data_IF_198213888285
#
_entry.id   IF_198213888285
#
_cell.length_a   1.000
_cell.length_b   1.000
_cell.length_c   1.000
_cell.angle_alpha   90.00
_cell.angle_beta   90.00
_cell.angle_gamma   90.00
#
_symmetry.space_group_name_H-M   'P 1'
#
loop_
_entity.id
_entity.type
_entity.pdbx_description
1 polymer ?
#
# COMPACT_ATOMS: atom_id res chain seq x y z
N UNK A 1 -59.36 -5.41 -14.19
CA UNK A 1 -57.91 -5.88 -14.24
C UNK A 1 -57.30 -5.11 -13.27
N UNK A 2 -56.31 -5.83 -11.97
CA UNK A 2 -54.97 -5.51 -10.83
C UNK A 2 -54.21 -5.30 -12.04
N UNK A 3 -53.50 -4.43 -11.84
CA UNK A 3 -51.83 -3.97 -11.90
C UNK A 3 -51.45 -4.90 -10.79
N UNK A 4 -50.10 -5.19 -11.50
CA UNK A 4 -49.20 -6.12 -11.03
C UNK A 4 -48.44 -5.51 -9.42
N UNK A 5 -48.73 -5.71 -8.31
CA UNK A 5 -48.14 -4.83 -7.34
C UNK A 5 -46.60 -5.69 -7.41
N UNK A 6 -45.48 -4.23 -7.87
CA UNK A 6 -44.05 -4.13 -7.80
C UNK A 6 -43.46 -4.37 -6.47
N UNK A 7 -43.19 -5.43 -6.06
CA UNK A 7 -42.49 -6.22 -5.10
C UNK A 7 -41.57 -4.73 -4.74
N UNK A 8 -41.53 -4.27 -3.31
CA UNK A 8 -41.10 -3.29 -2.93
C UNK A 8 -39.82 -3.68 -3.23
N UNK A 9 -38.70 -2.74 -3.53
CA UNK A 9 -37.11 -2.62 -3.48
C UNK A 9 -36.16 -3.38 -2.63
N UNK A 10 -35.59 -4.39 -2.99
CA UNK A 10 -35.05 -4.84 -1.64
C UNK A 10 -34.10 -3.61 -1.27
N UNK A 11 -34.19 -3.31 0.42
CA UNK A 11 -33.18 -2.47 0.43
C UNK A 11 -31.93 -2.75 0.12
N UNK A 12 -30.70 -1.61 0.01
CA UNK A 12 -29.62 -1.88 -0.89
C UNK A 12 -28.42 -2.63 0.47
N UNK A 13 -27.89 -3.41 0.59
CA UNK A 13 -27.05 -4.09 1.22
C UNK A 13 -26.08 -3.12 1.62
N UNK A 14 -26.05 -2.31 2.85
CA UNK A 14 -24.63 -1.01 2.78
C UNK A 14 -23.18 -1.84 2.38
N UNK A 15 -23.43 -2.64 2.96
CA UNK A 15 -21.82 -4.09 2.57
C UNK A 15 -21.79 -3.69 1.61
N UNK A 16 -22.60 -4.27 0.55
CA UNK A 16 -22.90 -4.22 -0.54
C UNK A 16 -22.10 -3.04 -1.99
N UNK A 17 -22.90 -1.80 -1.62
CA UNK A 17 -22.49 -0.84 -1.85
C UNK A 17 -21.17 0.10 -1.09
N UNK A 18 -20.85 0.08 -0.26
CA UNK A 18 -19.73 -0.39 -0.07
C UNK A 18 -18.68 -0.62 -1.07
N UNK A 19 -18.89 -1.94 -0.57
CA UNK A 19 -17.87 -2.93 -1.61
C UNK A 19 -18.04 -2.52 -2.75
N UNK A 20 -18.92 -2.33 -4.26
CA UNK A 20 -18.89 -1.50 -5.33
C UNK A 20 -17.85 -0.21 -5.44
N UNK A 21 -18.19 0.49 -4.42
CA UNK A 21 -17.53 1.55 -4.26
C UNK A 21 -15.95 1.58 -3.92
N UNK A 22 -15.52 0.81 -3.51
CA UNK A 22 -14.28 0.13 -2.86
C UNK A 22 -13.58 -0.78 -4.15
N UNK A 23 -14.17 -1.62 -4.99
CA UNK A 23 -13.65 -1.95 -6.24
C UNK A 23 -13.38 -1.09 -7.46
N UNK A 24 -14.26 0.32 -7.40
CA UNK A 24 -13.68 1.36 -8.24
C UNK A 24 -12.45 1.87 -7.94
N UNK A 25 -12.12 1.83 -6.52
CA UNK A 25 -10.85 2.53 -6.17
C UNK A 25 -9.84 1.40 -6.57
N UNK A 26 -9.92 0.07 -6.37
CA UNK A 26 -8.61 -0.38 -6.62
C UNK A 26 -8.15 -0.77 -8.13
N UNK A 27 -6.92 -1.21 -7.93
CA UNK A 27 -6.51 -1.17 -9.48
C UNK A 27 -6.63 -2.86 -10.22
N UNK A 28 -6.66 -2.59 -11.28
CA UNK A 28 -7.45 -3.78 -12.21
C UNK A 28 -6.18 -4.43 -12.56
N UNK A 29 -6.17 -5.97 -12.29
CA UNK A 29 -4.75 -6.68 -12.69
C UNK A 29 -4.96 -7.66 -13.79
N UNK A 30 -3.94 -7.42 -14.92
CA UNK A 30 -4.18 -8.45 -16.00
C UNK A 30 -5.50 -8.16 -17.15
N UNK A 31 -5.89 -7.12 -16.62
CA UNK A 31 -7.23 -6.39 -17.12
C UNK A 31 -8.07 -6.98 -16.37
N UNK A 32 -8.35 -7.42 -15.52
CA UNK A 32 -9.63 -7.72 -14.61
C UNK A 32 -9.75 -7.05 -13.76
N UNK A 33 -11.04 -6.17 -13.34
CA UNK A 33 -11.43 -5.20 -12.48
C UNK A 33 -11.99 -6.14 -10.75
N UNK A 34 -11.57 -5.18 -10.05
CA UNK A 34 -12.73 -5.72 -8.65
C UNK A 34 -14.08 -5.82 -9.22
N UNK A 35 -14.69 -7.06 -8.44
CA UNK A 35 -16.05 -7.21 -8.75
C UNK A 35 -16.37 -7.08 -7.33
N UNK A 36 -17.48 -6.40 -7.12
CA UNK A 36 -18.57 -6.71 -5.97
C UNK A 36 -19.44 -7.71 -5.70
N UNK A 37 -19.66 -8.78 -5.10
CA UNK A 37 -21.05 -9.38 -4.75
C UNK A 37 -21.19 -9.96 -3.55
N UNK A 38 -22.62 -10.57 -2.97
CA UNK A 38 -23.30 -10.32 -1.71
C UNK A 38 -22.50 -11.74 -1.37
N UNK A 39 -21.66 -11.38 0.08
CA UNK A 39 -21.57 -12.21 0.53
C UNK A 39 -22.07 -12.82 2.20
N UNK A 40 -22.03 -14.11 2.79
CA UNK A 40 -22.35 -13.94 4.02
C UNK A 40 -21.24 -15.04 4.61
N UNK A 41 -20.17 -14.53 5.41
CA UNK A 41 -18.94 -15.21 6.16
C UNK A 41 -19.98 -15.74 7.39
N UNK A 42 -19.83 -17.11 7.77
CA UNK A 42 -20.18 -17.43 8.69
C UNK A 42 -19.87 -16.75 10.41
N UNK A 43 -18.75 -16.37 10.41
CA UNK A 43 -17.77 -15.22 11.44
C UNK A 43 -18.55 -14.24 11.26
N UNK A 44 -19.65 -13.19 10.99
CA UNK A 44 -20.04 -12.11 10.41
C UNK A 44 -21.84 -12.14 10.16
N UNK A 45 -22.54 -13.43 11.24
CA UNK A 45 -23.92 -14.08 11.19
C UNK A 45 -24.70 -12.90 11.90
N UNK A 46 -24.23 -11.68 12.06
CA UNK A 46 -25.06 -10.57 12.50
C UNK A 46 -25.12 -8.99 11.97
N UNK A 47 -23.88 -8.83 10.71
CA UNK A 47 -23.36 -8.00 9.77
C UNK A 47 -23.57 -8.36 8.38
N UNK A 48 -23.92 -7.02 7.85
CA UNK A 48 -23.94 -7.33 6.30
C UNK A 48 -22.37 -6.82 5.54
N UNK A 49 -22.34 -8.01 5.13
CA UNK A 49 -20.72 -8.36 4.45
C UNK A 49 -20.91 -8.51 2.90
N UNK A 50 -19.99 -8.27 1.75
CA UNK A 50 -19.34 -7.99 0.76
C UNK A 50 -18.45 -8.74 0.36
N UNK A 51 -18.27 -9.46 -0.51
CA UNK A 51 -17.35 -10.18 -1.24
C UNK A 51 -16.22 -9.14 -2.50
N UNK A 52 -15.47 -8.77 -2.39
CA UNK A 52 -14.69 -8.03 -3.97
C UNK A 52 -13.87 -9.47 -4.09
N UNK A 53 -13.97 -9.58 -5.46
CA UNK A 53 -13.21 -10.49 -6.57
C UNK A 53 -12.55 -10.19 -7.56
N UNK A 54 -11.08 -10.39 -7.13
CA UNK A 54 -10.49 -10.42 -8.89
C UNK A 54 -9.59 -11.60 -8.99
N UNK A 55 -9.98 -12.05 -9.91
CA UNK A 55 -9.15 -13.61 -10.30
C UNK A 55 -9.69 -14.61 -8.83
N UNK A 56 -8.39 -15.24 -8.49
CA UNK A 56 -8.29 -16.11 -7.96
C UNK A 56 -8.48 -15.50 -5.94
N UNK A 57 -8.16 -14.37 -6.10
CA UNK A 57 -7.98 -12.88 -4.83
C UNK A 57 -9.38 -12.61 -4.50
N UNK A 58 -9.63 -12.43 -3.03
CA UNK A 58 -11.14 -11.85 -2.44
C UNK A 58 -10.45 -11.33 -1.40
N UNK A 59 -11.33 -10.17 -1.43
CA UNK A 59 -11.50 -9.56 -0.22
C UNK A 59 -13.19 -9.47 0.28
N UNK A 60 -12.89 -9.64 1.65
CA UNK A 60 -14.53 -9.83 2.44
C UNK A 60 -14.80 -8.49 3.01
N UNK A 61 -15.31 -7.59 2.64
CA UNK A 61 -15.99 -6.31 3.64
C UNK A 61 -17.02 -6.46 4.26
N UNK A 62 -16.80 -6.36 5.55
CA UNK A 62 -18.21 -6.29 6.46
C UNK A 62 -18.27 -4.82 7.21
N UNK A 63 -19.55 -4.40 6.84
CA UNK A 63 -19.83 -2.87 7.56
C UNK A 63 -20.83 -3.58 8.52
N UNK A 64 -19.47 -2.72 9.90
CA UNK A 64 -20.14 -2.66 11.21
C UNK A 64 -20.97 -1.47 11.74
N UNK A 65 -22.14 -1.80 11.59
CA UNK A 65 -22.86 -0.25 11.28
C UNK A 65 -23.24 -0.09 13.11
N UNK A 66 -22.48 -0.72 14.31
CA UNK A 66 -22.89 -0.56 15.11
C UNK A 66 -21.46 0.41 15.74
N UNK A 67 -20.14 0.47 14.93
CA UNK A 67 -18.98 1.33 15.43
C UNK A 67 -18.86 1.76 14.28
N UNK A 68 -19.57 2.33 13.31
CA UNK A 68 -18.94 3.13 11.84
C UNK A 68 -17.60 2.74 11.39
N UNK A 69 -17.45 1.47 11.95
CA UNK A 69 -16.06 0.52 11.22
C UNK A 69 -15.89 -0.01 10.35
N UNK A 70 -15.32 -0.57 9.51
CA UNK A 70 -15.18 -1.47 8.25
C UNK A 70 -14.39 -1.98 8.88
N UNK A 71 -14.55 -3.96 8.76
CA UNK A 71 -13.60 -5.17 8.98
C UNK A 71 -13.51 -5.99 7.51
N UNK A 72 -12.55 -5.88 7.45
CA UNK A 72 -11.76 -6.54 6.02
C UNK A 72 -11.13 -7.75 6.15
N UNK A 73 -11.47 -8.76 5.45
CA UNK A 73 -10.67 -9.60 5.71
C UNK A 73 -9.90 -10.25 4.28
N UNK A 74 -9.16 -11.35 3.78
CA UNK A 74 -8.82 -11.77 2.64
C UNK A 74 -9.00 -13.08 2.30
N UNK A 75 -9.47 -13.75 1.16
CA UNK A 75 -9.47 -14.98 1.00
C UNK A 75 -8.76 -15.33 -0.10
N UNK A 76 -8.51 -16.62 -0.23
CA UNK A 76 -7.50 -17.34 -1.44
C UNK A 76 -8.61 -18.47 -1.48
N UNK A 77 -8.41 -19.28 -2.45
CA UNK A 77 -8.23 -20.78 -2.35
C UNK A 77 -8.23 -21.96 -1.51
N UNK A 78 -8.75 -21.93 -0.89
CA UNK A 78 -8.35 -23.56 0.42
C UNK A 78 -8.35 -22.44 1.51
N UNK A 79 -8.61 -20.88 1.72
CA UNK A 79 -8.80 -20.30 2.94
C UNK A 79 -9.90 -19.15 3.05
N UNK A 80 -10.57 -19.66 4.29
CA UNK A 80 -11.79 -18.47 4.62
C UNK A 80 -11.43 -18.02 5.89
N UNK A 81 -11.74 -16.36 5.43
CA UNK A 81 -11.01 -15.58 6.89
C UNK A 81 -12.33 -16.09 7.57
N UNK A 82 -11.86 -16.09 8.97
CA UNK A 82 -12.35 -16.57 10.33
C UNK A 82 -12.87 -15.62 11.42
N UNK A 83 -11.61 -14.61 10.84
CA UNK A 83 -11.99 -13.29 12.03
C UNK A 83 -11.47 -12.09 10.64
N UNK A 84 -11.66 -10.81 10.93
CA UNK A 84 -11.51 -9.70 10.29
C UNK A 84 -9.50 -9.46 9.88
N UNK A 85 -8.89 -9.10 9.22
CA UNK A 85 -7.36 -9.10 8.95
C UNK A 85 -7.19 -7.80 9.02
N UNK A 86 -8.22 -6.80 9.51
CA UNK A 86 -8.10 -5.78 9.33
C UNK A 86 -9.23 -5.00 9.88
N UNK A 87 -9.56 -3.62 10.88
CA UNK A 87 -10.47 -3.26 11.29
C UNK A 87 -9.95 -1.20 10.85
N UNK A 88 -10.71 -1.31 10.26
CA UNK A 88 -10.55 0.26 9.94
C UNK A 88 -11.98 1.36 10.17
N UNK A 89 -11.44 1.92 10.98
CA UNK A 89 -12.00 3.17 11.81
C UNK A 89 -12.86 4.29 11.26
N UNK A 90 -13.52 3.92 10.14
CA UNK A 90 -14.20 4.17 8.92
C UNK A 90 -14.74 3.57 7.77
N UNK A 91 -15.96 4.09 7.28
CA UNK A 91 -16.85 3.68 6.16
C UNK A 91 -16.67 4.74 5.31
N UNK A 92 -15.80 5.39 4.79
CA UNK A 92 -15.05 6.05 3.48
C UNK A 92 -14.29 4.88 2.41
N UNK A 93 -15.26 5.07 2.01
CA UNK A 93 -14.70 4.03 0.76
C UNK A 93 -12.66 4.12 0.47
N UNK A 94 -12.31 5.24 0.45
CA UNK A 94 -11.14 6.12 -0.17
C UNK A 94 -10.43 5.20 1.23
N UNK A 95 -10.67 5.45 2.39
CA UNK A 95 -9.42 4.82 3.40
C UNK A 95 -9.49 3.74 3.40
N UNK A 96 -11.10 2.82 3.40
CA UNK A 96 -11.14 1.51 3.07
C UNK A 96 -10.30 0.87 1.99
N UNK A 97 -10.25 1.20 0.95
CA UNK A 97 -9.33 1.03 -0.23
C UNK A 97 -8.00 1.03 0.16
N UNK A 98 -7.64 2.37 0.67
CA UNK A 98 -5.97 2.63 0.50
C UNK A 98 -5.50 1.90 1.86
N UNK A 99 -6.07 1.57 3.21
CA UNK A 99 -6.11 0.81 4.25
C UNK A 99 -5.71 -1.02 3.80
N UNK A 100 -7.18 -1.57 3.09
CA UNK A 100 -6.64 -2.82 2.02
C UNK A 100 -5.41 -3.10 1.27
N UNK A 101 -4.96 -1.73 0.53
CA UNK A 101 -3.93 -1.81 -0.90
C UNK A 101 -2.52 -2.03 -0.23
N UNK A 102 -2.68 -1.05 1.35
CA UNK A 102 -1.79 -1.26 2.29
C UNK A 102 -0.99 -2.27 3.24
N UNK A 103 -2.73 -2.86 4.05
CA UNK A 103 -2.10 -3.60 4.53
C UNK A 103 -2.62 -4.88 4.08
N UNK A 104 -3.75 -5.21 3.60
CA UNK A 104 -4.77 -6.78 3.25
C UNK A 104 -3.69 -7.19 2.05
N UNK A 105 -4.05 -6.96 1.10
CA UNK A 105 -3.20 -7.28 0.09
C UNK A 105 -2.14 -7.45 -0.37
N UNK A 106 -1.56 -6.92 0.28
CA UNK A 106 0.52 -7.99 0.40
C UNK A 106 0.00 -8.73 1.00
N UNK A 107 -0.17 -8.97 1.97
CA UNK A 107 -0.37 -10.31 2.68
C UNK A 107 -1.16 -11.85 2.46
N UNK A 108 -2.03 -10.86 1.71
CA UNK A 108 -2.78 -12.44 0.75
C UNK A 108 -2.28 -12.60 -0.15
N UNK A 109 -1.44 -11.48 -1.10
CA UNK A 109 -0.79 -11.88 -2.38
C UNK A 109 0.50 -12.59 -2.06
N UNK A 110 1.00 -12.08 -0.93
CA UNK A 110 2.66 -12.72 -0.15
C UNK A 110 2.15 -14.56 -0.17
N UNK A 111 0.78 -14.95 0.28
CA UNK A 111 0.67 -16.30 0.52
C UNK A 111 0.18 -16.90 -0.99
N UNK A 112 -0.53 -16.22 -1.87
CA UNK A 112 -0.61 -16.56 -3.34
C UNK A 112 0.22 -17.04 -4.11
N UNK A 113 1.50 -15.89 -3.52
CA UNK A 113 2.66 -16.36 -4.34
C UNK A 113 3.27 -17.63 -3.91
N UNK A 114 3.07 -18.19 -2.72
CA UNK A 114 4.01 -19.41 -2.52
C UNK A 114 3.35 -20.65 -3.19
N UNK A 115 2.22 -20.42 -4.54
CA UNK A 115 1.67 -21.46 -5.11
C UNK A 115 2.43 -21.07 -6.83
N UNK A 116 3.18 -19.92 -6.75
CA UNK A 116 3.75 -19.85 -8.20
C UNK A 116 5.13 -20.72 -8.34
N UNK A 117 4.81 -21.30 -9.44
CA UNK A 117 6.09 -22.33 -9.99
C UNK A 117 7.12 -21.68 -10.97
N UNK A 118 7.19 -20.12 -11.55
CA UNK A 118 7.60 -19.85 -12.32
C UNK A 118 8.03 -18.13 -11.35
N UNK A 119 8.81 -18.05 -10.68
CA UNK A 119 9.35 -16.90 -10.00
C UNK A 119 9.44 -15.54 -11.12
N UNK A 120 10.26 -16.25 -12.23
CA UNK A 120 10.97 -15.21 -12.59
C UNK A 120 10.18 -14.55 -13.87
N UNK A 121 9.31 -15.32 -14.32
CA UNK A 121 8.21 -14.85 -15.55
C UNK A 121 7.05 -14.08 -14.05
N UNK A 122 6.70 -14.48 -13.24
CA UNK A 122 5.90 -14.28 -12.44
C UNK A 122 6.54 -12.29 -12.20
N UNK A 123 7.18 -12.34 -12.04
CA UNK A 123 8.26 -11.06 -11.45
C UNK A 123 7.99 -10.02 -12.93
N UNK A 124 8.70 -10.84 -13.55
CA UNK A 124 8.72 -9.71 -14.92
C UNK A 124 7.31 -8.99 -15.27
N UNK A 125 6.13 -9.98 -15.41
CA UNK A 125 5.13 -9.19 -15.47
C UNK A 125 4.25 -8.40 -14.55
N UNK A 126 4.94 -8.63 -13.46
CA UNK A 126 4.65 -7.90 -12.37
C UNK A 126 5.32 -6.57 -12.60
N UNK A 127 6.57 -6.33 -12.73
CA UNK A 127 7.76 -5.10 -13.33
C UNK A 127 6.41 -4.39 -14.28
N UNK A 128 6.58 -5.39 -15.65
CA UNK A 128 5.58 -4.92 -16.65
C UNK A 128 4.41 -3.99 -16.10
N UNK A 129 3.58 -4.25 -15.09
CA UNK A 129 2.75 -4.03 -14.32
C UNK A 129 2.70 -2.72 -13.89
N UNK A 130 3.63 -2.59 -13.09
CA UNK A 130 4.36 -1.53 -13.21
C UNK A 130 4.85 -0.13 -13.72
N UNK A 131 5.69 -0.40 -14.60
CA UNK A 131 6.03 -0.19 -15.45
C UNK A 131 5.12 1.29 -16.52
N UNK A 132 4.22 -0.31 -17.19
CA UNK A 132 2.63 0.51 -18.14
C UNK A 132 2.13 1.30 -17.12
N UNK A 133 1.59 1.43 -15.56
CA UNK A 133 0.66 1.94 -14.99
C UNK A 133 1.47 3.42 -14.75
N UNK A 134 2.82 3.35 -14.68
CA UNK A 134 3.50 4.88 -14.62
C UNK A 134 3.65 5.41 -16.01
N UNK A 135 4.19 4.18 -17.20
CA UNK A 135 4.08 5.48 -18.32
C UNK A 135 2.16 5.54 -18.70
N UNK A 136 1.68 4.93 -18.54
CA UNK A 136 0.35 5.31 -18.33
C UNK A 136 -0.47 7.02 -18.20
N UNK A 137 0.83 7.56 -17.03
CA UNK A 137 0.54 8.56 -16.36
C UNK A 137 1.62 9.58 -17.19
N UNK A 138 2.66 9.25 -18.44
CA UNK A 138 3.61 10.26 -18.99
C UNK A 138 4.72 9.77 -18.09
N UNK A 139 5.25 8.86 -17.37
CA UNK A 139 6.76 8.47 -17.05
C UNK A 139 7.39 8.16 -18.27
N UNK A 140 8.43 8.28 -18.19
CA UNK A 140 9.34 7.41 -18.76
C UNK A 140 9.74 6.67 -17.79
N UNK A 141 9.83 5.09 -18.23
CA UNK A 141 10.34 4.35 -17.26
C UNK A 141 11.36 3.69 -17.85
N UNK A 142 12.53 2.74 -16.65
CA UNK A 142 13.52 1.72 -17.47
C UNK A 142 13.32 1.03 -16.26
N UNK A 143 13.71 -0.51 -17.41
CA UNK A 143 13.67 -1.61 -16.60
C UNK A 143 15.03 -2.12 -16.97
N UNK A 144 15.26 -3.36 -15.90
CA UNK A 144 16.34 -3.48 -15.44
C UNK A 144 16.60 -4.96 -14.41
N UNK A 145 17.45 -5.93 -15.36
CA UNK A 145 17.67 -6.78 -14.13
C UNK A 145 18.34 -6.84 -13.01
N UNK A 146 17.68 -7.08 -11.92
CA UNK A 146 18.75 -6.87 -10.91
C UNK A 146 20.30 -7.54 -10.47
N UNK A 147 20.74 -6.94 -9.59
CA UNK A 147 22.23 -7.85 -9.53
C UNK A 147 22.06 -8.83 -8.71
N UNK A 148 21.08 -9.52 -8.39
CA UNK A 148 20.48 -10.59 -8.12
C UNK A 148 20.14 -11.35 -8.88
N UNK A 149 20.03 -12.34 -9.46
CA UNK A 149 19.28 -13.39 -10.08
C UNK A 149 17.63 -13.15 -9.75
N UNK A 150 17.71 -13.29 -8.10
CA UNK A 150 16.15 -12.82 -8.19
C UNK A 150 15.61 -11.83 -7.77
N UNK A 151 16.40 -11.07 -8.31
CA UNK A 151 15.47 -9.13 -8.59
C UNK A 151 15.80 -8.75 -9.75
N UNK A 152 14.81 -8.29 -9.93
CA UNK A 152 14.22 -7.29 -11.19
C UNK A 152 13.84 -5.44 -10.67
N UNK A 153 14.45 -4.80 -11.41
CA UNK A 153 14.12 -3.42 -10.79
C UNK A 153 13.31 -2.60 -11.63
N UNK A 154 12.19 -2.00 -11.82
CA UNK A 154 11.86 -0.65 -12.29
C UNK A 154 12.02 0.95 -12.09
N UNK A 155 12.34 1.77 -12.43
CA UNK A 155 12.81 2.98 -12.13
C UNK A 155 12.33 4.14 -13.13
N UNK A 156 11.88 5.09 -12.65
CA UNK A 156 11.60 6.26 -13.68
C UNK A 156 11.57 7.35 -12.32
N UNK A 157 11.36 8.70 -13.08
CA UNK A 157 11.97 9.76 -12.25
C UNK A 157 10.39 11.08 -12.08
N UNK A 158 10.11 11.57 -11.47
CA UNK A 158 9.23 12.69 -11.45
C UNK A 158 9.35 13.72 -10.05
N UNK A 159 9.37 15.05 -10.46
CA UNK A 159 9.23 15.84 -9.78
C UNK A 159 10.63 16.12 -9.06
N UNK A 160 11.49 16.02 -9.51
CA UNK A 160 13.42 16.35 -9.05
C UNK A 160 13.72 14.87 -8.34
N UNK A 161 12.66 13.56 -7.66
CA UNK A 161 12.82 12.49 -7.29
C UNK A 161 13.05 11.63 -8.16
N UNK A 162 13.83 10.31 -7.68
CA UNK A 162 14.17 9.36 -8.71
C UNK A 162 13.16 8.05 -8.00
N UNK A 163 13.06 7.07 -8.06
CA UNK A 163 11.88 6.09 -8.31
C UNK A 163 12.64 4.92 -8.45
N UNK A 164 12.85 4.00 -7.47
CA UNK A 164 13.18 2.61 -7.88
C UNK A 164 11.73 1.49 -7.35
N UNK A 165 11.31 0.63 -7.77
CA UNK A 165 10.73 -0.34 -7.39
C UNK A 165 11.27 -1.62 -7.91
N UNK A 166 12.19 -2.65 -6.65
CA UNK A 166 12.62 -4.05 -7.27
C UNK A 166 11.69 -4.64 -6.31
N UNK A 167 11.22 -5.95 -7.12
CA UNK A 167 10.56 -7.44 -6.90
C UNK A 167 11.60 -8.63 -6.47
N UNK A 168 11.26 -8.80 -5.80
CA UNK A 168 12.29 -10.37 -5.11
C UNK A 168 11.50 -11.68 -5.29
N UNK A 169 12.36 -12.55 -5.81
CA UNK A 169 11.21 -13.97 -6.25
C UNK A 169 9.62 -13.93 -6.59
N UNK A 170 9.19 -14.61 -6.08
CA UNK A 170 7.78 -14.11 -7.13
C UNK A 170 7.25 -13.35 -6.29
N UNK A 171 7.80 -12.54 -4.89
CA UNK A 171 6.41 -11.92 -4.09
C UNK A 171 5.99 -10.30 -4.86
N UNK A 172 4.69 -10.64 -4.81
CA UNK A 172 4.16 -9.02 -4.98
C UNK A 172 4.12 -8.28 -4.35
N UNK A 173 5.36 -8.24 -3.16
CA UNK A 173 5.51 -7.03 -3.01
C UNK A 173 6.89 -6.11 -3.19
N UNK A 174 7.53 -5.28 -3.33
CA UNK A 174 8.93 -4.19 -3.80
C UNK A 174 9.09 -3.64 -3.01
N UNK A 175 10.29 -3.67 -2.41
CA UNK A 175 11.02 -2.33 -2.11
C UNK A 175 11.17 -1.51 -3.30
N UNK A 176 10.66 0.06 -2.78
CA UNK A 176 11.01 0.89 -2.82
C UNK A 176 11.28 2.24 -2.14
N UNK A 177 12.71 2.24 -3.27
CA UNK A 177 13.88 3.53 -3.36
C UNK A 177 12.93 4.90 -3.31
N UNK A 178 13.02 5.60 -2.81
CA UNK A 178 13.15 7.10 -3.02
C UNK A 178 14.12 7.91 -2.73
N UNK A 179 14.78 8.36 -3.75
CA UNK A 179 16.28 9.54 -3.69
C UNK A 179 16.26 10.75 -4.49
N UNK A 180 16.13 12.21 -3.58
CA UNK A 180 16.38 13.29 -4.06
C UNK A 180 16.41 14.66 -2.87
N UNK A 181 15.85 15.68 -3.62
CA UNK A 181 15.85 16.69 -2.28
C UNK A 181 14.83 15.97 -0.92
N UNK A 182 15.33 16.19 0.15
CA UNK A 182 14.45 16.32 1.68
C UNK A 182 13.34 16.57 1.23
N UNK A 183 12.47 17.77 0.90
CA UNK A 183 11.69 18.39 0.72
C UNK A 183 10.62 17.53 -0.50
N UNK A 184 10.98 17.19 -0.82
CA UNK A 184 10.74 16.31 -2.25
C UNK A 184 10.60 14.74 -2.09
N UNK A 185 11.09 14.50 -1.61
CA UNK A 185 11.40 12.73 -0.88
C UNK A 185 10.37 12.64 0.58
N UNK A 186 10.12 13.75 1.16
CA UNK A 186 9.03 13.56 2.39
C UNK A 186 7.54 13.62 1.93
N UNK A 187 7.55 14.60 0.55
CA UNK A 187 6.27 14.43 -0.06
C UNK A 187 6.11 13.30 -0.73
N UNK A 188 7.05 12.53 -1.23
CA UNK A 188 6.49 11.05 -1.98
C UNK A 188 6.61 10.63 -0.90
N UNK A 189 6.89 10.25 -0.06
CA UNK A 189 7.16 8.90 1.64
C UNK A 189 5.89 9.42 1.92
N UNK A 190 5.15 10.42 2.37
CA UNK A 190 4.12 10.70 2.89
C UNK A 190 2.67 9.88 2.22
N UNK A 191 3.00 9.53 0.67
CA UNK A 191 2.00 8.49 0.15
C UNK A 191 2.10 6.94 0.26
N UNK A 192 3.19 6.52 0.68
CA UNK A 192 2.88 5.37 1.26
C UNK A 192 2.55 4.95 2.81
N UNK A 193 3.13 6.30 3.74
CA UNK A 193 2.73 6.17 5.31
C UNK A 193 1.45 5.80 5.53
N UNK A 194 1.11 5.61 6.88
CA UNK A 194 0.12 5.32 7.59
C UNK A 194 -0.84 6.70 7.46
N UNK A 195 -1.82 7.22 7.75
CA UNK A 195 -2.76 8.65 7.92
C UNK A 195 -2.02 9.41 9.28
N UNK A 196 -1.52 10.03 8.83
CA UNK A 196 -0.82 10.76 10.38
C UNK A 196 -1.94 11.06 11.36
N UNK A 197 -1.31 10.47 12.90
CA UNK A 197 -1.75 10.64 14.05
C UNK A 197 -1.95 12.11 14.57
N UNK A 198 -3.73 12.07 14.53
CA UNK A 198 -3.60 13.66 14.84
C UNK A 198 -2.97 14.04 16.28
N UNK A 199 -2.59 13.31 17.35
CA UNK A 199 -2.08 13.56 18.38
C UNK A 199 -0.87 13.35 18.56
N UNK A 200 0.23 12.79 17.89
CA UNK A 200 1.49 12.65 18.27
C UNK A 200 2.12 14.01 18.24
N UNK A 201 2.29 14.53 19.59
CA UNK A 201 2.91 15.62 19.50
C UNK A 201 4.40 15.66 18.97
N UNK A 202 5.33 16.85 19.11
CA UNK A 202 6.52 17.07 18.38
C UNK A 202 7.44 16.57 19.77
N UNK A 203 7.39 15.04 19.82
CA UNK A 203 7.95 14.54 20.74
C UNK A 203 9.41 15.24 20.50
N UNK A 204 10.25 15.25 21.24
CA UNK A 204 12.06 15.61 21.50
C UNK A 204 12.31 13.73 20.72
N UNK A 205 13.23 13.27 19.90
CA UNK A 205 13.57 12.30 19.35
C UNK A 205 15.02 12.58 19.92
N UNK A 206 14.87 11.65 21.26
CA UNK A 206 16.15 11.82 21.97
C UNK A 206 17.05 10.39 21.41
N UNK A 207 18.37 10.73 21.47
CA UNK A 207 18.90 9.70 20.78
C UNK A 207 19.38 9.52 19.17
N UNK A 208 18.81 10.82 18.19
CA UNK A 208 18.70 10.96 17.35
C UNK A 208 20.15 11.78 17.23
N UNK A 209 21.14 11.66 16.70
CA UNK A 209 22.08 12.41 16.26
C UNK A 209 22.16 12.45 14.60
N UNK A 210 22.98 14.08 14.17
CA UNK A 210 22.54 14.30 12.62
C UNK A 210 21.76 15.46 12.40
N UNK A 211 21.71 16.84 11.79
CA UNK A 211 20.51 17.59 11.29
C UNK A 211 19.67 16.85 10.62
N UNK A 212 19.95 16.68 9.90
CA UNK A 212 19.41 15.73 8.41
C UNK A 212 18.45 14.50 9.21
N UNK A 213 19.01 13.46 9.83
CA UNK A 213 18.40 12.40 10.43
C UNK A 213 17.10 13.19 11.20
N UNK A 214 17.39 14.01 12.13
CA UNK A 214 16.53 14.78 12.92
C UNK A 214 15.64 15.35 12.37
N UNK A 215 15.33 15.85 10.90
CA UNK A 215 14.30 16.64 10.45
C UNK A 215 13.72 15.41 9.83
N UNK A 216 14.28 14.33 9.23
CA UNK A 216 13.83 13.22 8.98
C UNK A 216 13.02 11.98 10.01
N UNK A 217 13.67 11.78 10.98
CA UNK A 217 12.72 11.12 12.16
C UNK A 217 11.57 12.26 12.41
N UNK A 218 11.62 13.53 12.52
CA UNK A 218 10.78 14.56 13.05
C UNK A 218 9.39 14.09 11.54
N UNK A 219 9.79 14.10 10.77
CA UNK A 219 8.84 13.90 9.43
C UNK A 219 8.28 12.62 9.68
N UNK A 220 8.90 11.59 9.96
CA UNK A 220 8.31 10.02 10.02
C UNK A 220 8.10 9.94 11.02
N UNK A 221 8.02 10.25 12.00
CA UNK A 221 7.65 10.22 13.51
C UNK A 221 6.37 10.52 13.91
N UNK A 222 5.92 11.58 12.64
CA UNK A 222 4.18 12.03 12.74
C UNK A 222 3.23 10.46 11.96
N UNK A 223 4.02 9.67 11.66
CA UNK A 223 2.88 8.67 10.88
C UNK A 223 3.50 6.77 11.28
N UNK A 224 4.98 7.02 11.94
CA UNK A 224 5.47 5.57 12.17
C UNK A 224 6.45 5.86 13.53
N UNK A 225 6.83 4.78 13.90
CA UNK A 225 7.52 4.95 14.99
C UNK A 225 8.39 4.82 14.23
N UNK A 226 9.81 5.82 14.91
CA UNK A 226 11.28 5.77 14.39
C UNK A 226 12.67 5.59 15.19
N UNK A 227 13.86 5.07 14.81
CA UNK A 227 15.09 4.69 15.66
C UNK A 227 16.15 4.94 14.82
N UNK A 228 16.90 5.24 15.38
CA UNK A 228 18.21 5.64 14.46
C UNK A 228 19.47 4.60 14.51
N UNK A 229 19.82 3.64 13.52
CA UNK A 229 20.80 2.31 13.23
C UNK A 229 21.56 2.70 14.29
N UNK A 230 22.47 1.78 15.44
CA UNK A 230 23.58 1.73 16.02
C UNK A 230 24.55 1.55 14.72
N UNK A 231 25.61 2.47 14.80
CA UNK A 231 27.01 2.51 13.72
C UNK A 231 26.39 2.85 12.32
N UNK A 232 25.39 3.07 11.95
CA UNK A 232 25.02 3.35 10.70
C UNK A 232 24.76 4.79 10.44
N UNK A 233 24.34 5.27 11.27
CA UNK A 233 24.15 6.69 11.44
C UNK A 233 21.97 7.13 11.06
N UNK A 234 21.73 5.91 9.46
CA UNK A 234 20.57 5.98 9.38
C UNK A 234 19.83 5.73 10.39
N UNK A 235 18.39 5.97 9.76
CA UNK A 235 17.10 5.74 11.22
C UNK A 235 16.37 4.44 10.04
N UNK A 236 15.55 3.57 11.12
CA UNK A 236 14.77 2.30 10.78
C UNK A 236 13.55 2.89 11.29
N UNK A 237 11.91 2.84 10.28
CA UNK A 237 11.04 3.16 10.60
C UNK A 237 9.62 2.03 10.28
N UNK A 238 9.05 2.50 11.06
CA UNK A 238 7.51 1.35 10.97
C UNK A 238 7.69 -0.02 11.07
N UNK A 239 6.85 -0.93 10.92
CA UNK A 239 6.54 -2.42 11.37
C UNK A 239 5.89 -3.00 10.79
N UNK A 240 6.21 -4.37 10.49
CA UNK A 240 4.97 -4.80 10.17
C UNK A 240 3.54 -5.21 10.54
N UNK A 241 2.47 -5.43 10.19
CA UNK A 241 1.99 -5.67 8.90
C UNK A 241 2.02 -4.02 8.52
N UNK A 242 2.33 -3.65 7.09
CA UNK A 242 2.44 -2.43 6.99
C UNK A 242 3.97 -2.25 6.29
N UNK A 243 4.29 -0.81 6.11
CA UNK A 243 5.38 -0.03 5.28
C UNK A 243 6.35 0.12 6.14
N UNK A 244 7.37 -0.03 5.94
CA UNK A 244 8.54 -0.13 7.17
C UNK A 244 9.87 0.15 6.62
N UNK A 245 10.91 0.83 6.52
CA UNK A 245 11.85 1.01 5.98
C UNK A 245 13.06 1.48 6.50
N UNK A 246 14.03 2.28 5.53
CA UNK A 246 15.29 2.62 6.04
C UNK A 246 15.51 4.09 5.37
N UNK A 247 15.85 5.42 6.03
CA UNK A 247 16.08 6.45 5.62
C UNK A 247 17.54 6.49 5.88
N UNK A 248 18.41 6.92 4.80
CA UNK A 248 19.68 6.67 4.53
C UNK A 248 19.88 8.81 4.03
N UNK A 249 21.20 9.37 5.03
CA UNK A 249 21.17 11.05 4.72
C UNK A 249 22.52 10.27 2.96
N UNK A 250 22.17 11.05 2.31
CA UNK A 250 23.59 11.05 1.32
C UNK A 250 24.04 11.80 1.58
N UNK A 251 24.92 12.68 2.33
CA UNK A 251 25.72 13.92 2.83
C UNK A 251 26.30 14.11 3.94
N UNK A 252 27.27 14.43 4.30
CA UNK A 252 28.05 14.77 5.59
C UNK A 252 27.04 14.88 6.63
N UNK A 253 26.90 14.14 7.86
CA UNK A 253 26.35 14.22 8.87
C UNK A 253 26.50 15.39 9.87
N UNK A 254 27.33 16.17 9.64
CA UNK A 254 27.98 17.60 10.09
C UNK A 254 27.20 18.97 9.13
N UNK A 255 26.73 18.84 8.04
CA UNK A 255 25.78 19.46 7.20
C UNK A 255 24.62 20.24 7.96
N UNK A 256 24.62 21.69 7.20
CA UNK A 256 22.96 22.05 6.92
C UNK A 256 21.74 21.22 6.60
N UNK A 257 20.69 20.42 7.38
CA UNK A 257 19.63 20.35 6.73
C UNK A 257 18.81 20.97 5.46
N UNK A 258 18.73 21.82 4.71
CA UNK A 258 18.06 21.98 4.30
C UNK A 258 16.82 21.68 3.27
N UNK A 259 16.06 22.09 2.53
CA UNK A 259 15.38 21.61 1.73
C UNK A 259 15.63 20.97 0.43
N UNK A 260 16.59 21.17 0.10
CA UNK A 260 17.20 20.33 -1.21
C UNK A 260 18.37 19.52 -0.64
N UNK A 261 18.95 19.22 0.19
CA UNK A 261 19.55 18.13 0.87
C UNK A 261 19.09 17.13 0.45
N UNK A 262 20.28 16.16 -0.48
CA UNK A 262 19.65 14.87 -0.85
C UNK A 262 19.67 13.98 0.64
N UNK A 263 18.75 13.11 0.21
CA UNK A 263 18.14 11.60 0.89
C UNK A 263 17.85 10.63 0.19
N UNK A 264 18.15 9.64 0.52
CA UNK A 264 17.23 7.98 0.19
C UNK A 264 16.62 7.44 1.30
N UNK A 265 15.56 7.22 0.99
CA UNK A 265 14.48 6.33 1.49
C UNK A 265 14.33 5.01 1.16
N UNK A 266 14.54 3.78 1.44
CA UNK A 266 13.50 2.78 1.45
C UNK A 266 13.10 2.58 1.75
N UNK A 267 11.50 1.82 0.79
CA UNK A 267 10.59 1.37 1.60
C UNK A 267 10.63 0.11 1.38
N UNK A 268 10.04 -0.77 2.48
CA UNK A 268 9.88 -2.35 2.28
C UNK A 268 8.30 -2.82 2.19
N UNK A 269 8.17 -4.07 2.19
CA UNK A 269 7.11 -4.35 1.58
C UNK A 269 5.82 -3.42 1.05
N UNK A 270 6.04 -2.89 -0.19
CA UNK A 270 5.02 -2.06 -0.90
C UNK A 270 4.30 -3.30 -1.69
N UNK A 271 3.23 -3.36 -1.71
CA UNK A 271 2.67 -4.43 -2.82
C UNK A 271 2.32 -3.61 -3.95
N UNK A 272 2.38 -4.72 -5.02
CA UNK A 272 2.13 -3.97 -6.64
C UNK A 272 0.83 -3.39 -6.30
N UNK A 273 0.00 -3.54 -6.31
CA UNK A 273 -1.18 -2.96 -6.56
C UNK A 273 -1.50 -1.66 -5.41
N UNK A 274 -0.76 -1.64 -3.97
CA UNK A 274 -0.40 -0.16 -3.98
C UNK A 274 0.38 0.89 -4.53
N UNK A 275 1.40 0.35 -4.54
CA UNK A 275 2.08 1.07 -5.77
C UNK A 275 1.41 1.91 -7.32
N UNK A 276 0.77 0.29 -7.68
CA UNK A 276 0.02 0.88 -8.85
C UNK A 276 -1.15 2.01 -8.73
N UNK A 277 -2.17 1.88 -7.78
CA UNK A 277 -2.84 2.57 -7.28
C UNK A 277 -2.39 4.05 -7.13
N UNK A 278 -1.17 4.53 -7.24
CA UNK A 278 -0.33 5.76 -6.47
C UNK A 278 0.36 5.91 -7.86
N UNK A 279 0.42 5.56 -8.88
CA UNK A 279 1.25 6.01 -10.16
C UNK A 279 0.70 6.96 -10.56
N UNK A 280 -0.18 7.88 -10.73
CA UNK A 280 -1.18 9.08 -10.86
C UNK A 280 -0.21 10.45 -9.92
N UNK A 281 0.21 10.08 -8.69
CA UNK A 281 0.48 10.73 -7.61
C UNK A 281 2.15 10.79 -7.89
N UNK A 282 2.89 9.64 -8.27
CA UNK A 282 4.45 9.29 -8.34
C UNK A 282 5.19 10.13 -9.64
N UNK A 283 4.21 9.94 -10.52
CA UNK A 283 4.21 10.67 -11.65
C UNK A 283 4.54 12.22 -12.08
N UNK A 284 3.91 13.08 -11.25
CA UNK A 284 4.10 14.60 -11.46
C UNK A 284 5.07 15.58 -10.93
#
# INVERSE_FOLDING_TARGET
MALPATAPARPDCPALTLAERVAALLPARAGSGWIAEPYRPWWTARHPAARLVQGERALVLVANGHSWNTEVGWQLPGREPTRPDLVVRSTAPGRVAREALRLVLPVADDEAAARVTDAAAARHRLLYEIGAAMRAQGAATWERAGLLVNASTVAWGAGGVRYSATLHGAKPVCDVQITGPVRAVERACALFLPERAELTPARALDGIGGRLERRMAAFLGRYVDVQQEPGRGGLSFGTRPGVYGHAVPAADPGGRAHDTTPVSVELHGVGVDFLVSLAPRLTR
#
